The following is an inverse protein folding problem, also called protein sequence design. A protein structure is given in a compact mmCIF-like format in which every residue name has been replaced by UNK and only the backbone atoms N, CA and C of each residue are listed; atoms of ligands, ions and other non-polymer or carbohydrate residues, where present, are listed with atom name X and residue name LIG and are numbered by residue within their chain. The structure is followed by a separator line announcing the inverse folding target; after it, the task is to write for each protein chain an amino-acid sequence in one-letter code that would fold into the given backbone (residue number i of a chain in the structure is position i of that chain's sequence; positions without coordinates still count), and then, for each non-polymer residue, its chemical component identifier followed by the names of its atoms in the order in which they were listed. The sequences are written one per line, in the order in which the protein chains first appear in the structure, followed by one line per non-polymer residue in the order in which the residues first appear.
data_IF_785830667646
#
_entry.id   IF_785830667646
#
_cell.length_a   1.000
_cell.length_b   1.000
_cell.length_c   1.000
_cell.angle_alpha   90.00
_cell.angle_beta   90.00
_cell.angle_gamma   90.00
#
_symmetry.space_group_name_H-M   'P 1'
#
loop_
_entity.id
_entity.type
_entity.pdbx_description
1 polymer ?
#
# COMPACT_ATOMS: atom_id res chain seq x y z
N UNK A 1 6.30 -23.66 44.94
CA UNK A 1 6.97 -25.21 44.42
C UNK A 1 6.68 -24.64 42.80
N UNK A 2 5.84 -24.53 42.25
CA UNK A 2 5.87 -24.32 40.70
C UNK A 2 6.80 -23.24 40.13
N UNK A 3 7.08 -22.34 40.92
CA UNK A 3 7.68 -20.90 40.47
C UNK A 3 9.44 -20.85 40.33
N UNK A 4 10.11 -22.08 40.57
CA UNK A 4 11.30 -22.33 40.62
C UNK A 4 11.64 -22.82 39.15
N UNK A 5 11.07 -23.92 39.18
CA UNK A 5 10.36 -24.87 38.14
C UNK A 5 10.10 -23.98 36.17
N UNK A 6 9.29 -22.97 36.73
CA UNK A 6 9.17 -22.04 35.72
C UNK A 6 10.25 -21.16 35.25
N UNK A 7 11.46 -20.28 36.44
CA UNK A 7 12.14 -19.76 36.24
C UNK A 7 13.16 -20.48 35.56
N UNK A 8 13.48 -21.78 35.98
CA UNK A 8 14.49 -22.64 35.11
C UNK A 8 14.00 -23.05 34.21
N UNK A 9 12.78 -23.27 33.61
CA UNK A 9 12.49 -23.33 32.11
C UNK A 9 12.52 -22.17 31.45
N UNK A 10 12.42 -21.16 31.81
CA UNK A 10 12.58 -19.48 31.03
C UNK A 10 13.96 -19.35 30.89
N UNK A 11 15.26 -19.97 31.96
CA UNK A 11 16.60 -19.87 31.78
C UNK A 11 16.63 -20.63 30.79
N UNK A 12 16.13 -21.75 30.91
CA UNK A 12 16.90 -22.59 29.73
C UNK A 12 16.26 -22.46 28.20
N UNK A 13 15.71 -21.98 28.12
CA UNK A 13 14.80 -21.51 26.52
C UNK A 13 15.76 -19.81 26.35
N UNK A 14 16.47 -19.37 27.64
CA UNK A 14 17.23 -18.16 27.05
C UNK A 14 18.45 -18.46 26.56
N UNK A 15 19.08 -19.43 27.12
CA UNK A 15 20.34 -20.16 26.67
C UNK A 15 20.83 -20.73 25.14
N UNK A 16 19.32 -20.65 24.59
CA UNK A 16 19.14 -21.09 23.22
C UNK A 16 19.46 -19.89 22.36
N UNK A 17 20.40 -19.73 21.88
CA UNK A 17 21.16 -18.18 20.80
C UNK A 17 19.50 -18.56 19.57
N UNK A 18 18.90 -17.19 19.23
CA UNK A 18 17.66 -17.64 18.85
C UNK A 18 18.24 -17.81 17.09
N UNK A 19 17.14 -19.32 17.07
CA UNK A 19 17.80 -20.01 16.10
C UNK A 19 17.53 -19.60 14.46
N UNK A 20 17.18 -18.31 13.97
CA UNK A 20 17.22 -17.28 13.00
C UNK A 20 18.40 -16.54 13.57
N UNK A 21 19.19 -15.73 14.01
CA UNK A 21 20.29 -15.31 13.62
C UNK A 21 21.35 -16.13 13.35
N UNK A 22 21.27 -17.59 14.07
CA UNK A 22 22.65 -17.96 13.36
C UNK A 22 22.66 -18.94 12.16
N UNK A 23 21.21 -18.80 11.14
CA UNK A 23 21.40 -19.56 10.11
C UNK A 23 21.22 -18.64 9.04
N UNK A 24 21.29 -16.64 9.20
CA UNK A 24 21.27 -16.08 8.45
C UNK A 24 21.83 -16.33 6.66
N UNK A 25 21.61 -16.40 6.09
CA UNK A 25 22.77 -16.77 4.39
C UNK A 25 23.73 -15.67 3.95
N UNK A 26 22.84 -14.25 4.39
CA UNK A 26 23.70 -13.02 4.39
C UNK A 26 25.18 -13.27 4.92
N UNK A 27 24.77 -13.41 6.42
CA UNK A 27 25.27 -13.86 7.86
C UNK A 27 26.47 -14.58 7.13
N UNK A 28 26.00 -15.86 7.18
CA UNK A 28 26.93 -16.90 6.89
C UNK A 28 28.07 -16.79 5.88
N UNK A 29 27.54 -15.54 4.70
CA UNK A 29 28.49 -15.09 3.26
C UNK A 29 29.80 -14.60 4.03
N UNK A 30 29.14 -13.70 4.90
CA UNK A 30 30.25 -12.84 5.33
C UNK A 30 30.97 -13.29 6.66
N UNK A 31 30.29 -14.37 7.14
CA UNK A 31 31.63 -15.22 7.80
C UNK A 31 31.36 -14.75 9.40
N UNK A 32 29.71 -14.68 9.55
CA UNK A 32 29.30 -13.79 10.76
C UNK A 32 29.73 -12.42 11.03
N UNK A 33 30.77 -11.49 10.48
CA UNK A 33 31.26 -10.45 10.83
C UNK A 33 30.21 -9.13 10.56
N UNK A 34 28.67 -8.99 9.82
CA UNK A 34 27.78 -8.42 9.92
C UNK A 34 26.99 -8.57 11.19
N UNK A 35 26.88 -9.56 11.85
CA UNK A 35 26.27 -10.16 12.82
C UNK A 35 27.01 -9.47 14.53
N UNK A 36 28.25 -9.31 14.66
CA UNK A 36 28.71 -8.71 15.37
C UNK A 36 28.08 -7.09 15.77
N UNK A 37 28.40 -7.04 17.15
CA UNK A 37 27.79 -5.71 17.27
C UNK A 37 29.35 -4.44 17.41
N UNK A 38 29.67 -3.88 16.04
CA UNK A 38 30.72 -3.09 15.86
C UNK A 38 29.89 -1.85 15.47
N UNK A 39 31.38 -0.98 15.58
CA UNK A 39 30.73 0.12 15.00
C UNK A 39 30.23 0.56 13.40
N UNK A 40 31.25 -0.70 12.66
CA UNK A 40 31.28 -0.49 11.29
C UNK A 40 30.00 -1.32 10.74
N UNK A 41 29.25 -2.10 11.81
CA UNK A 41 28.30 -2.73 11.52
C UNK A 41 26.75 -2.25 11.68
N UNK A 42 26.91 -1.46 12.37
CA UNK A 42 25.99 -0.27 12.84
C UNK A 42 26.01 0.57 12.11
N UNK A 43 27.20 1.19 11.27
CA UNK A 43 26.93 2.21 10.35
C UNK A 43 26.44 1.71 9.25
N UNK A 44 26.98 0.27 8.55
CA UNK A 44 25.97 -0.31 7.69
C UNK A 44 24.76 -0.38 7.45
N UNK A 45 24.23 -0.96 8.99
CA UNK A 45 22.74 -1.04 9.54
C UNK A 45 22.00 -0.05 9.03
N UNK A 46 22.40 1.30 9.56
CA UNK A 46 21.71 2.53 9.50
C UNK A 46 21.51 2.79 7.65
N UNK A 47 22.90 2.50 6.88
CA UNK A 47 23.16 2.98 6.16
C UNK A 47 22.20 2.31 4.85
N UNK A 48 22.29 1.11 5.20
CA UNK A 48 21.26 -0.03 3.98
C UNK A 48 19.97 0.40 4.82
N UNK A 49 19.52 0.91 6.29
CA UNK A 49 17.65 0.72 5.84
C UNK A 49 17.92 2.78 5.59
N UNK A 50 18.08 3.33 5.45
CA UNK A 50 18.59 5.12 4.94
C UNK A 50 17.80 4.81 3.40
N UNK A 51 19.08 3.79 2.78
CA UNK A 51 19.19 3.67 1.13
C UNK A 51 17.82 2.74 1.01
N UNK A 52 17.28 2.32 1.13
CA UNK A 52 15.82 1.15 0.73
C UNK A 52 14.67 2.24 1.68
N UNK A 53 14.94 3.53 2.67
CA UNK A 53 13.79 4.32 2.51
C UNK A 53 13.79 5.46 1.43
N UNK A 54 15.14 5.31 0.82
CA UNK A 54 15.05 6.51 -0.27
C UNK A 54 14.65 6.08 -1.65
N UNK A 55 15.31 5.12 -1.92
CA UNK A 55 14.99 3.79 -3.15
C UNK A 55 13.48 4.41 -2.86
N UNK A 56 12.48 3.47 -2.58
CA UNK A 56 10.91 3.62 -2.31
C UNK A 56 10.44 5.11 -2.11
N UNK A 57 10.87 5.88 -1.27
CA UNK A 57 10.32 7.15 -1.24
C UNK A 57 10.44 7.88 -2.91
N UNK A 58 11.99 7.96 -3.42
CA UNK A 58 11.63 8.35 -5.19
C UNK A 58 10.69 8.09 -5.78
N UNK A 59 10.68 6.53 -5.32
CA UNK A 59 9.01 5.77 -6.40
C UNK A 59 8.24 6.34 -6.02
N UNK A 60 7.66 6.94 -5.01
CA UNK A 60 6.27 7.75 -4.57
C UNK A 60 6.00 9.06 -4.65
N UNK A 61 7.26 9.45 -4.70
CA UNK A 61 7.37 11.33 -4.54
C UNK A 61 7.53 11.10 -6.69
N UNK A 62 7.69 10.38 -7.77
CA UNK A 62 8.02 10.27 -8.75
C UNK A 62 6.08 10.30 -9.14
N UNK A 63 5.53 9.37 -8.43
CA UNK A 63 4.57 9.16 -8.42
C UNK A 63 3.47 10.06 -7.93
N UNK A 64 4.08 10.97 -7.35
CA UNK A 64 2.70 12.33 -6.59
C UNK A 64 1.82 11.64 -5.51
N UNK A 65 2.52 10.52 -4.84
CA UNK A 65 1.14 10.55 -3.40
C UNK A 65 1.81 11.33 -2.26
N UNK A 66 0.69 11.48 -1.23
CA UNK A 66 1.07 11.84 -0.42
C UNK A 66 2.05 11.94 0.72
N UNK A 67 2.62 10.80 1.27
CA UNK A 67 4.41 10.52 1.59
C UNK A 67 5.55 10.45 0.59
N UNK A 68 6.20 10.84 0.86
CA UNK A 68 7.35 10.87 -0.43
C UNK A 68 8.52 10.19 0.04
N UNK A 69 9.67 11.13 -0.62
CA UNK A 69 11.23 10.60 -0.02
C UNK A 69 11.85 11.01 1.12
N UNK A 70 11.25 12.28 2.22
CA UNK A 70 11.53 12.49 3.21
C UNK A 70 11.02 11.57 4.29
N UNK A 71 9.63 11.16 3.81
CA UNK A 71 9.31 10.52 5.03
C UNK A 71 9.47 9.02 4.96
N UNK A 72 9.36 8.00 3.73
CA UNK A 72 9.74 6.56 3.87
C UNK A 72 11.52 6.80 4.77
N UNK A 73 12.19 7.96 3.82
CA UNK A 73 13.80 7.40 4.61
C UNK A 73 13.93 8.06 5.89
N UNK A 74 12.69 8.69 7.02
CA UNK A 74 12.99 8.81 8.41
C UNK A 74 12.36 7.66 8.81
N UNK A 75 11.38 7.41 8.20
CA UNK A 75 10.36 5.96 8.80
C UNK A 75 11.52 4.74 8.78
N UNK A 76 12.23 4.73 7.52
CA UNK A 76 13.44 3.65 7.38
C UNK A 76 14.13 3.67 8.85
N UNK A 77 15.19 4.65 8.57
CA UNK A 77 16.27 5.51 9.76
C UNK A 77 15.69 4.72 10.90
N UNK A 78 14.43 5.91 11.56
CA UNK A 78 14.14 6.08 12.97
C UNK A 78 13.73 4.40 13.47
N UNK A 79 13.36 3.38 12.44
CA UNK A 79 13.31 1.96 12.86
C UNK A 79 14.35 0.99 13.17
N UNK A 80 15.18 1.51 12.58
CA UNK A 80 16.60 0.60 12.57
C UNK A 80 17.37 1.43 13.66
N UNK A 81 17.29 2.72 14.15
CA UNK A 81 17.93 2.79 14.92
C UNK A 81 17.90 2.44 16.52
N UNK A 82 15.93 2.45 16.24
CA UNK A 82 15.12 2.04 17.62
C UNK A 82 15.91 0.59 17.94
N UNK A 83 15.52 -0.48 16.48
CA UNK A 83 15.85 -1.53 16.84
C UNK A 83 17.35 -1.91 17.21
N UNK A 84 17.97 -0.96 17.01
CA UNK A 84 19.59 -1.03 17.22
C UNK A 84 19.83 -0.73 18.89
N UNK A 85 19.05 -0.16 19.31
CA UNK A 85 19.21 0.73 20.34
C UNK A 85 18.58 -0.35 21.64
N UNK A 86 17.52 -0.87 21.31
CA UNK A 86 17.20 -2.19 22.02
C UNK A 86 17.95 -3.60 22.27
N UNK A 87 18.53 -3.91 20.81
CA UNK A 87 19.93 -4.93 20.97
C UNK A 87 20.74 -4.12 21.89
N UNK A 88 21.17 -3.28 21.55
CA UNK A 88 22.29 -2.30 22.61
C UNK A 88 21.65 -2.73 24.11
N UNK A 89 20.48 -2.57 24.42
CA UNK A 89 20.07 -2.64 25.84
C UNK A 89 19.95 -4.33 26.36
N UNK A 90 19.67 -4.96 25.30
CA UNK A 90 19.13 -6.58 25.75
C UNK A 90 20.92 -7.41 25.61
N UNK A 91 21.69 -6.62 24.87
CA UNK A 91 23.16 -7.77 24.64
C UNK A 91 24.03 -6.85 26.73
N UNK A 92 23.76 -5.22 27.05
CA UNK A 92 24.12 -4.80 28.09
C UNK A 92 23.42 -4.91 29.22
N UNK A 93 22.07 -5.05 29.45
CA UNK A 93 21.48 -4.38 30.43
C UNK A 93 20.34 -6.07 30.98
N UNK A 94 20.65 -6.49 29.69
CA UNK A 94 19.28 -7.88 29.93
C UNK A 94 17.94 -7.94 30.31
N UNK A 95 17.55 -6.93 29.20
CA UNK A 95 16.40 -5.65 28.99
C UNK A 95 15.88 -6.96 28.00
N UNK A 96 14.57 -7.94 28.35
CA UNK A 96 13.99 -9.21 27.75
C UNK A 96 13.14 -8.73 26.76
N UNK A 97 12.51 -7.48 26.31
CA UNK A 97 11.60 -6.78 25.56
C UNK A 97 12.09 -5.89 24.71
N UNK A 98 12.15 -6.01 23.42
CA UNK A 98 12.25 -4.82 22.50
C UNK A 98 11.00 -3.49 22.36
N UNK A 99 11.33 -2.79 23.60
CA UNK A 99 9.84 -1.79 23.75
C UNK A 99 9.91 -0.66 22.84
N UNK A 100 11.76 -0.14 22.73
CA UNK A 100 11.90 0.78 21.40
C UNK A 100 11.28 0.38 20.15
N UNK A 101 11.53 -0.56 19.83
CA UNK A 101 10.93 -0.90 18.50
C UNK A 101 9.55 -1.13 18.45
N UNK A 102 8.91 -1.93 19.34
CA UNK A 102 7.89 -1.52 19.14
C UNK A 102 7.08 -0.56 19.13
N UNK A 103 7.28 0.44 20.10
CA UNK A 103 6.76 1.89 20.14
C UNK A 103 6.76 2.68 19.30
N UNK A 104 8.05 2.71 17.95
CA UNK A 104 8.70 3.22 17.09
C UNK A 104 7.59 2.20 15.83
N UNK A 105 7.40 1.48 15.91
CA UNK A 105 6.60 -0.04 15.02
C UNK A 105 5.27 0.96 15.08
N UNK A 106 4.70 0.89 16.56
CA UNK A 106 3.33 1.64 16.29
C UNK A 106 3.15 3.09 16.00
N UNK A 107 4.26 3.90 16.10
CA UNK A 107 4.15 4.92 15.69
C UNK A 107 4.06 4.88 14.61
N UNK A 108 4.98 4.23 13.73
CA UNK A 108 5.24 4.44 12.04
C UNK A 108 3.62 3.79 11.61
N UNK A 109 2.30 3.30 11.80
CA UNK A 109 1.16 3.20 12.06
C UNK A 109 0.14 4.27 12.28
N UNK A 110 0.60 4.90 13.64
CA UNK A 110 0.36 6.34 13.61
C UNK A 110 0.36 7.26 12.70
N UNK A 111 1.81 7.48 12.29
CA UNK A 111 2.01 8.06 11.27
C UNK A 111 1.19 8.10 9.70
N UNK A 112 1.42 6.96 9.69
CA UNK A 112 0.74 6.05 8.02
C UNK A 112 -0.53 6.76 8.23
N UNK A 113 -1.59 6.34 9.30
CA UNK A 113 -2.86 6.81 9.12
C UNK A 113 -3.06 8.06 9.00
N UNK A 114 -2.42 9.06 9.17
CA UNK A 114 -1.96 10.22 8.68
C UNK A 114 -2.24 10.52 7.13
N UNK A 115 -1.71 9.90 6.68
CA UNK A 115 -1.71 10.17 5.11
C UNK A 115 -2.99 9.58 4.66
N UNK A 116 -3.85 9.25 4.82
CA UNK A 116 -5.01 8.88 4.59
C UNK A 116 -5.79 10.36 4.26
N UNK A 117 -6.86 10.20 3.05
CA UNK A 117 -7.08 11.13 2.85
C UNK A 117 -8.70 10.80 2.63
N UNK A 118 -9.64 11.43 2.72
CA UNK A 118 -11.18 11.10 3.06
C UNK A 118 -11.31 12.01 1.81
N UNK A 119 -11.83 11.94 0.68
CA UNK A 119 -12.66 12.50 -0.38
C UNK A 119 -13.83 13.04 -0.61
N UNK A 120 -14.93 14.04 -0.64
CA UNK A 120 -16.38 14.19 -0.41
C UNK A 120 -16.95 13.29 -1.04
N UNK A 121 -16.23 12.26 -1.93
CA UNK A 121 -17.01 10.94 -2.88
C UNK A 121 -16.68 9.64 -1.55
N UNK A 122 -17.11 9.56 -0.21
CA UNK A 122 -16.70 8.53 0.72
C UNK A 122 -15.70 7.58 -0.14
N UNK A 123 -14.77 8.06 -0.66
CA UNK A 123 -13.62 7.37 -1.12
C UNK A 123 -12.05 7.68 -0.47
N UNK A 124 -11.60 6.43 0.26
CA UNK A 124 -10.18 6.65 1.20
C UNK A 124 -9.28 6.85 0.03
N UNK A 125 -8.41 8.06 -0.57
CA UNK A 125 -7.02 7.73 -0.90
C UNK A 125 -6.26 7.75 0.07
N UNK A 126 -5.18 7.26 -0.68
CA UNK A 126 -3.79 7.51 -0.01
C UNK A 126 -3.37 5.82 1.18
N UNK A 127 -4.72 5.03 1.16
CA UNK A 127 -4.09 3.43 1.69
C UNK A 127 -3.71 3.11 1.59
N UNK A 128 -2.55 2.66 0.27
CA UNK A 128 -1.94 1.61 -0.39
C UNK A 128 -0.26 2.44 0.50
N UNK A 129 -0.65 3.86 -0.01
CA UNK A 129 0.38 4.73 0.78
C UNK A 129 1.47 4.41 2.48
N UNK A 130 -0.33 4.95 2.88
CA UNK A 130 -0.09 4.24 4.79
C UNK A 130 0.23 2.94 4.50
N UNK A 131 -0.18 2.03 4.21
CA UNK A 131 0.23 0.16 4.59
C UNK A 131 2.11 0.37 4.08
N UNK A 132 2.42 1.12 2.63
CA UNK A 132 3.91 1.08 2.73
C UNK A 132 4.99 1.95 3.61
N UNK A 133 4.29 2.41 4.11
CA UNK A 133 5.12 3.90 5.28
C UNK A 133 5.18 2.46 6.31
N UNK A 134 3.81 2.01 6.90
CA UNK A 134 4.36 1.12 8.07
C UNK A 134 4.92 -0.10 7.71
N UNK A 135 4.64 -0.72 6.58
CA UNK A 135 5.62 -1.69 5.88
C UNK A 135 7.51 -1.56 6.60
N UNK A 136 7.32 -0.10 5.87
CA UNK A 136 9.16 0.60 5.89
C UNK A 136 9.46 0.89 7.10
N UNK A 137 9.00 0.82 8.16
CA UNK A 137 9.26 0.67 9.62
C UNK A 137 9.41 -0.82 9.88
N UNK A 138 8.87 -2.04 9.85
CA UNK A 138 8.97 -3.29 10.23
C UNK A 138 10.41 -3.32 9.11
N UNK A 139 10.71 -3.12 7.73
CA UNK A 139 11.85 -3.28 6.90
C UNK A 139 12.88 -2.84 7.79
N UNK A 140 12.72 -1.64 8.15
CA UNK A 140 14.28 -0.55 8.73
C UNK A 140 14.36 -1.25 10.24
N UNK A 141 13.17 -1.98 11.03
CA UNK A 141 13.72 -2.45 12.23
C UNK A 141 14.48 -3.89 11.80
N UNK A 142 14.04 -4.61 10.85
CA UNK A 142 14.95 -6.15 9.85
C UNK A 142 16.36 -5.60 10.25
N UNK A 143 16.66 -4.33 9.41
CA UNK A 143 18.15 -4.12 9.16
C UNK A 143 18.89 -3.30 10.79
N UNK A 144 18.09 -2.98 11.18
CA UNK A 144 18.34 -2.57 12.49
C UNK A 144 18.86 -3.87 13.60
N UNK A 145 18.16 -5.08 13.28
CA UNK A 145 18.41 -6.31 14.28
C UNK A 145 19.02 -7.08 13.32
N UNK A 146 20.03 -6.50 12.57
CA UNK A 146 20.69 -7.68 11.45
C UNK A 146 19.29 -8.86 10.83
N UNK A 147 18.87 -8.62 10.32
CA UNK A 147 17.91 -9.79 9.69
C UNK A 147 18.14 -9.81 8.20
N UNK A 148 19.02 -9.56 7.44
CA UNK A 148 19.69 -8.91 6.27
C UNK A 148 18.47 -9.46 5.16
N UNK A 149 18.91 -11.17 5.15
CA UNK A 149 17.78 -11.95 4.46
C UNK A 149 16.43 -11.49 4.42
N UNK A 150 15.62 -11.47 5.42
CA UNK A 150 14.29 -11.08 5.54
C UNK A 150 14.21 -9.43 5.32
N UNK A 151 15.09 -8.85 5.20
CA UNK A 151 14.75 -7.36 5.10
C UNK A 151 14.90 -7.16 3.36
N UNK A 152 15.85 -7.83 2.85
CA UNK A 152 16.14 -7.80 1.36
C UNK A 152 14.92 -8.43 0.86
N UNK A 153 14.36 -9.66 1.05
CA UNK A 153 13.41 -10.26 0.70
C UNK A 153 11.95 -9.69 0.91
N UNK A 154 11.54 -9.13 1.97
CA UNK A 154 10.60 -7.64 1.65
C UNK A 154 10.75 -6.57 1.27
N UNK A 155 11.93 -6.06 1.14
CA UNK A 155 12.35 -5.05 -0.33
C UNK A 155 11.65 -5.37 -1.23
N UNK A 156 11.86 -6.26 -1.67
CA UNK A 156 12.17 -7.05 -3.49
C UNK A 156 10.25 -7.18 -3.27
N UNK A 157 9.71 -8.03 -2.62
CA UNK A 157 8.38 -7.95 -2.65
C UNK A 157 7.52 -7.29 -2.24
N UNK A 158 7.95 -6.11 -1.09
CA UNK A 158 7.53 -4.90 -1.72
C UNK A 158 7.39 -3.81 -2.86
N UNK A 159 8.53 -3.79 -3.25
CA UNK A 159 8.85 -2.95 -4.36
C UNK A 159 7.66 -3.79 -5.85
N UNK A 160 7.94 -5.64 -5.48
CA UNK A 160 6.79 -6.06 -6.73
C UNK A 160 5.03 -5.78 -6.37
N UNK A 161 4.83 -5.42 -5.20
CA UNK A 161 3.57 -5.21 -4.93
C UNK A 161 3.07 -3.93 -5.26
N UNK A 162 4.17 -2.60 -4.72
CA UNK A 162 4.04 -1.59 -4.97
C UNK A 162 3.66 -1.29 -6.78
N UNK A 163 4.36 -1.86 -7.22
CA UNK A 163 4.68 -1.74 -9.26
C UNK A 163 3.92 -2.25 -10.07
N UNK A 164 3.56 -3.89 -9.47
CA UNK A 164 3.08 -4.83 -10.49
C UNK A 164 2.00 -4.87 -10.20
N UNK A 165 1.43 -5.05 -8.89
CA UNK A 165 -0.16 -5.16 -8.60
C UNK A 165 -0.74 -4.09 -8.87
N UNK A 166 -0.26 -3.03 -9.11
CA UNK A 166 -1.13 -1.58 -9.46
C UNK A 166 -1.32 -2.03 -11.33
N UNK A 167 -0.67 -2.85 -11.67
CA UNK A 167 -0.67 -2.80 -13.05
C UNK A 167 -1.89 -3.68 -13.43
N UNK A 168 -1.53 -4.97 -12.85
CA UNK A 168 -2.51 -6.18 -12.74
C UNK A 168 -4.12 -5.90 -12.02
N UNK A 169 -3.97 -4.77 -11.57
CA UNK A 169 -5.25 -4.71 -10.68
C UNK A 169 -5.93 -3.40 -12.20
N UNK A 170 -5.14 -2.75 -12.34
CA UNK A 170 -5.84 -2.45 -14.17
C UNK A 170 -6.41 -3.13 -15.20
N UNK A 171 -5.20 -4.42 -15.02
CA UNK A 171 -5.74 -5.27 -16.16
C UNK A 171 -7.21 -6.14 -15.85
N UNK A 172 -7.11 -6.21 -14.44
CA UNK A 172 -8.58 -7.04 -14.05
C UNK A 172 -9.69 -5.78 -13.90
N UNK A 173 -9.53 -5.13 -13.65
CA UNK A 173 -10.22 -3.91 -13.38
C UNK A 173 -11.24 -3.41 -15.34
N UNK A 174 -10.16 -3.32 -16.04
CA UNK A 174 -10.60 -3.46 -17.39
C UNK A 174 -11.39 -4.52 -18.05
N UNK A 175 -11.27 -5.86 -17.13
CA UNK A 175 -12.19 -7.14 -17.53
C UNK A 175 -13.25 -7.11 -16.61
N UNK A 176 -13.54 -6.56 -15.88
CA UNK A 176 -14.47 -6.47 -14.36
C UNK A 176 -16.16 -6.68 -15.71
N UNK A 177 -16.98 -6.97 -14.64
CA UNK A 177 -18.25 -6.47 -15.08
C UNK A 177 -18.92 -5.22 -14.76
N UNK A 178 -18.12 -5.22 -13.77
CA UNK A 178 -18.87 -3.86 -13.40
C UNK A 178 -17.61 -2.44 -13.12
N UNK A 179 -18.44 -1.02 -13.86
CA UNK A 179 -17.75 0.09 -14.11
C UNK A 179 -18.12 1.25 -13.88
N UNK A 180 -17.73 2.24 -13.72
CA UNK A 180 -18.24 3.46 -13.24
C UNK A 180 -17.61 4.56 -14.63
N UNK A 181 -19.11 5.64 -14.52
CA UNK A 181 -18.91 6.27 -16.00
C UNK A 181 -18.69 7.90 -15.85
N UNK A 182 -17.94 8.76 -15.75
CA UNK A 182 -18.56 10.18 -15.33
C UNK A 182 -19.66 10.58 -16.91
N UNK A 183 -20.55 11.09 -16.71
CA UNK A 183 -21.44 11.31 -17.77
C UNK A 183 -21.34 12.86 -17.71
N UNK A 184 -21.49 13.46 -19.01
CA UNK A 184 -21.96 14.58 -19.07
C UNK A 184 -22.61 14.79 -20.22
N UNK A 185 -24.31 15.28 -20.03
CA UNK A 185 -25.41 15.50 -20.93
C UNK A 185 -25.32 16.82 -21.31
N UNK A 186 -25.41 17.04 -22.73
CA UNK A 186 -26.04 18.45 -23.00
C UNK A 186 -27.10 19.22 -22.30
N UNK A 187 -28.51 18.41 -21.88
CA UNK A 187 -29.68 19.00 -21.51
C UNK A 187 -29.88 17.41 -20.12
N UNK A 188 -30.01 17.81 -18.83
CA UNK A 188 -30.09 17.22 -18.07
C UNK A 188 -31.63 16.15 -18.22
N UNK A 189 -32.71 16.66 -19.18
CA UNK A 189 -33.37 15.43 -19.77
C UNK A 189 -32.74 14.29 -20.13
N UNK A 190 -32.02 14.49 -20.60
CA UNK A 190 -31.77 13.13 -21.71
C UNK A 190 -31.11 12.12 -21.06
N UNK A 191 -30.88 12.25 -20.04
CA UNK A 191 -30.52 11.33 -18.60
C UNK A 191 -31.81 9.90 -18.93
N UNK A 192 -32.90 10.19 -19.50
CA UNK A 192 -34.25 8.62 -18.94
C UNK A 192 -33.67 8.40 -20.46
N UNK A 193 -33.50 9.05 -21.59
CA UNK A 193 -33.17 8.50 -22.81
C UNK A 193 -31.47 7.79 -22.73
N UNK A 194 -30.68 8.08 -22.27
CA UNK A 194 -29.47 7.66 -21.69
C UNK A 194 -29.47 6.43 -21.06
N UNK A 195 -30.40 5.49 -20.22
CA UNK A 195 -30.73 5.20 -19.20
C UNK A 195 -31.43 4.16 -20.20
N UNK A 196 -32.29 4.76 -21.14
CA UNK A 196 -33.17 3.83 -21.89
C UNK A 196 -31.95 2.82 -23.18
N UNK A 197 -30.86 3.57 -23.51
CA UNK A 197 -30.48 2.97 -24.13
C UNK A 197 -29.19 1.63 -23.56
N UNK A 198 -28.81 1.96 -22.25
CA UNK A 198 -28.05 1.84 -21.75
C UNK A 198 -28.66 -0.19 -20.80
N UNK A 199 -29.86 0.01 -20.79
CA UNK A 199 -30.88 -1.02 -20.65
C UNK A 199 -31.18 -1.80 -22.01
N UNK A 200 -31.25 -1.44 -23.20
CA UNK A 200 -31.02 -1.95 -24.36
C UNK A 200 -29.69 -3.02 -24.86
N UNK A 201 -28.85 -1.90 -24.49
CA UNK A 201 -27.36 -2.73 -24.31
C UNK A 201 -27.29 -4.04 -23.57
N UNK A 202 -28.20 -4.09 -22.66
CA UNK A 202 -27.84 -5.15 -21.55
C UNK A 202 -26.59 -4.76 -20.79
N UNK A 203 -27.26 -3.18 -20.07
CA UNK A 203 -26.11 -2.84 -18.88
C UNK A 203 -27.07 -2.23 -17.66
N UNK A 204 -27.21 -3.03 -16.90
CA UNK A 204 -27.70 -2.63 -15.21
C UNK A 204 -27.08 -1.75 -14.81
N UNK A 205 -27.67 -0.22 -14.58
CA UNK A 205 -27.60 0.46 -13.65
C UNK A 205 -27.67 0.45 -12.50
N UNK A 206 -27.00 0.63 -11.47
CA UNK A 206 -26.77 -0.03 -9.85
C UNK A 206 -26.97 1.57 -9.32
N UNK A 207 -26.08 2.52 -9.91
CA UNK A 207 -26.71 3.81 -9.09
C UNK A 207 -25.62 5.05 -10.04
N UNK A 208 -26.42 6.04 -9.63
CA UNK A 208 -26.58 6.97 -10.44
C UNK A 208 -26.58 7.90 -9.45
N UNK A 209 -25.37 8.96 -9.65
CA UNK A 209 -24.61 10.00 -8.45
C UNK A 209 -24.72 11.20 -9.17
N UNK A 210 -26.08 12.54 -9.21
CA UNK A 210 -26.03 13.82 -9.86
C UNK A 210 -24.46 14.41 -9.29
N UNK A 211 -24.00 15.36 -9.85
CA UNK A 211 -22.80 16.37 -9.47
C UNK A 211 -24.03 17.76 -8.59
N UNK A 212 -23.86 17.97 -7.65
CA UNK A 212 -24.46 19.02 -7.40
C UNK A 212 -23.72 20.47 -7.87
N UNK A 213 -22.44 20.42 -7.87
CA UNK A 213 -21.68 21.58 -8.54
C UNK A 213 -22.26 22.25 -9.64
N UNK A 214 -22.77 21.70 -10.83
CA UNK A 214 -23.71 21.85 -11.81
C UNK A 214 -25.33 22.29 -11.85
N UNK A 215 -26.00 21.71 -11.12
CA UNK A 215 -27.30 21.99 -10.82
C UNK A 215 -28.13 23.03 -11.51
N UNK A 216 -27.31 24.48 -11.39
CA UNK A 216 -27.65 25.93 -12.13
C UNK A 216 -27.14 26.22 -13.46
N UNK A 217 -26.36 24.95 -13.93
CA UNK A 217 -25.82 25.18 -15.50
C UNK A 217 -26.47 24.74 -16.70
N UNK A 218 -27.76 23.95 -16.42
CA UNK A 218 -28.13 23.74 -17.55
C UNK A 218 -27.83 22.40 -17.89
N UNK A 219 -26.20 21.72 -17.73
CA UNK A 219 -25.64 21.00 -17.79
C UNK A 219 -26.26 19.81 -17.31
N UNK A 220 -26.40 18.19 -17.70
CA UNK A 220 -26.32 16.87 -16.55
C UNK A 220 -25.24 16.42 -16.72
N UNK A 221 -24.68 16.73 -15.13
CA UNK A 221 -23.31 16.01 -14.71
C UNK A 221 -23.39 14.97 -13.80
N UNK A 222 -23.13 13.47 -14.31
CA UNK A 222 -23.98 12.33 -13.12
C UNK A 222 -22.67 11.64 -13.71
N UNK A 223 -22.48 10.54 -12.29
CA UNK A 223 -21.16 9.82 -11.60
C UNK A 223 -22.64 8.49 -12.24
N UNK A 224 -22.29 7.18 -12.95
CA UNK A 224 -23.05 5.90 -13.09
C UNK A 224 -22.76 5.07 -13.24
N UNK A 225 -22.75 4.25 -11.93
CA UNK A 225 -22.13 2.84 -11.55
C UNK A 225 -22.77 1.49 -12.45
N UNK A 226 -22.66 0.70 -13.19
CA UNK A 226 -22.87 -0.11 -14.64
C UNK A 226 -22.32 -1.23 -14.08
N UNK A 227 -23.41 -2.30 -14.45
CA UNK A 227 -22.87 -4.00 -14.26
C UNK A 227 -23.38 -4.05 -15.92
N UNK A 228 -22.71 -4.90 -16.54
CA UNK A 228 -22.49 -5.93 -17.58
C UNK A 228 -23.58 -7.59 -17.30
N UNK A 229 -24.74 -7.33 -17.96
CA UNK A 229 -25.74 -8.13 -17.76
C UNK A 229 -25.80 -9.31 -18.75
N UNK A 230 -25.51 -8.41 -19.85
CA UNK A 230 -25.32 -9.11 -21.45
C UNK A 230 -24.28 -10.00 -21.65
N UNK A 231 -24.48 -11.41 -21.93
CA UNK A 231 -23.31 -12.62 -22.11
C UNK A 231 -22.23 -12.13 -23.11
N UNK A 232 -22.98 -11.45 -24.39
CA UNK A 232 -22.19 -10.81 -25.47
C UNK A 232 -21.55 -9.89 -25.45
N UNK A 233 -21.71 -8.40 -24.53
CA UNK A 233 -20.90 -7.87 -24.04
C UNK A 233 -19.56 -8.08 -23.01
N UNK A 234 -20.06 -9.11 -22.46
CA UNK A 234 -19.14 -9.69 -21.69
C UNK A 234 -17.98 -10.21 -22.05
N UNK A 235 -18.44 -10.92 -23.48
CA UNK A 235 -17.56 -11.66 -24.20
C UNK A 235 -16.34 -11.13 -25.01
N UNK A 236 -16.97 -10.03 -25.61
CA UNK A 236 -16.67 -9.26 -26.35
C UNK A 236 -16.18 -7.48 -26.58
N UNK A 237 -16.84 -7.33 -25.86
CA UNK A 237 -16.30 -5.76 -25.59
C UNK A 237 -15.29 -5.43 -24.18
N UNK A 238 -14.56 -4.17 -24.24
CA UNK A 238 -13.66 -3.92 -22.94
C UNK A 238 -14.56 -2.95 -22.85
N UNK A 239 -14.77 -2.04 -21.62
CA UNK A 239 -15.02 -0.89 -20.99
C UNK A 239 -14.60 -0.02 -22.10
N UNK A 240 -13.81 0.04 -22.65
CA UNK A 240 -13.35 1.20 -23.68
C UNK A 240 -14.29 1.00 -24.86
N UNK A 241 -14.50 0.21 -25.06
CA UNK A 241 -15.13 0.32 -26.50
C UNK A 241 -16.80 0.68 -26.19
N UNK A 242 -16.99 0.04 -25.48
CA UNK A 242 -18.24 0.48 -25.19
C UNK A 242 -18.59 1.96 -24.48
N UNK A 243 -17.98 2.59 -23.89
CA UNK A 243 -17.60 4.27 -23.68
C UNK A 243 -17.53 4.80 -25.13
N UNK A 244 -16.84 4.40 -25.86
CA UNK A 244 -16.45 4.81 -27.43
C UNK A 244 -17.51 4.65 -28.24
N UNK A 245 -18.71 3.46 -27.57
CA UNK A 245 -20.04 3.67 -29.00
C UNK A 245 -20.88 4.37 -28.51
N UNK A 246 -20.92 4.62 -26.55
CA UNK A 246 -21.96 5.52 -26.08
C UNK A 246 -21.42 7.76 -26.06
N UNK A 247 -20.47 7.03 -26.33
CA UNK A 247 -19.79 8.66 -26.62
C UNK A 247 -20.08 8.75 -28.11
N UNK A 248 -20.84 8.12 -29.08
CA UNK A 248 -21.47 8.82 -30.02
C UNK A 248 -23.00 9.07 -30.30
N UNK A 249 -23.49 9.63 -29.26
CA UNK A 249 -24.67 9.60 -29.03
C UNK A 249 -24.18 11.40 -28.93
N UNK A 250 -25.36 11.58 -29.88
CA UNK A 250 -25.48 13.21 -30.18
C UNK A 250 -25.94 14.37 -28.98
N UNK A 251 -26.38 13.54 -27.52
CA UNK A 251 -26.93 14.39 -26.47
C UNK A 251 -25.75 14.16 -25.42
N UNK A 252 -24.59 13.65 -25.60
CA UNK A 252 -23.96 13.52 -24.55
C UNK A 252 -22.16 14.37 -25.25
N UNK A 253 -21.92 15.06 -23.97
CA UNK A 253 -21.00 16.06 -24.10
C UNK A 253 -19.40 15.60 -24.11
N UNK A 254 -19.79 14.66 -23.14
CA UNK A 254 -18.63 14.08 -22.42
C UNK A 254 -18.85 12.17 -21.45
N UNK A 255 -18.49 11.85 -21.91
CA UNK A 255 -18.38 10.28 -21.23
C UNK A 255 -16.80 10.05 -21.02
N UNK A 256 -16.42 9.36 -19.60
CA UNK A 256 -15.15 8.80 -19.66
C UNK A 256 -15.17 7.99 -18.21
N UNK A 257 -14.63 6.97 -18.11
CA UNK A 257 -14.42 5.81 -17.16
C UNK A 257 -13.87 6.59 -15.98
N UNK A 258 -14.56 6.23 -14.33
CA UNK A 258 -13.85 6.76 -13.79
C UNK A 258 -12.87 5.88 -13.03
N UNK A 259 -12.09 6.00 -12.67
CA UNK A 259 -10.33 5.34 -12.26
C UNK A 259 -10.76 5.27 -10.58
#
# INVERSE_FOLDING_TARGET
MLLPLLVDAVESTAEEAPLFAAHDPIDILTRGWLSQFNIWTIIIRIVLALAVGVVFGIERSRKRHTAGLRTFSFVTLFSAIACLLDVYLMTNFKVVFPAITAAVVLGGAIISSNTLLYSSKNQIKGLTTAVALWLMSVIGACFGAGLYTAALISVVLAYIALNILPKLEFYLKNRSNHFEIHLELKNKNDLANFTGVLRKLGLKIDDIEANPAYNNTGLGVFSISLTINSKELKQYKTHKEIIEALSTLEYINCIEEID
#
